data_IF_304106040579
#
_entry.id   IF_304106040579
#
_cell.length_a   1.000
_cell.length_b   1.000
_cell.length_c   1.000
_cell.angle_alpha   90.00
_cell.angle_beta   90.00
_cell.angle_gamma   90.00
#
_symmetry.space_group_name_H-M   'P 1'
#
loop_
_entity.id
_entity.type
_entity.pdbx_description
1 polymer ?
#
# COMPACT_ATOMS: atom_id res chain seq x y z
N UNK A 1 18.25 0.34 7.41
CA UNK A 1 17.94 1.02 6.96
C UNK A 1 17.34 2.15 7.48
N UNK A 2 17.42 3.33 7.18
CA UNK A 2 16.96 4.15 7.99
C UNK A 2 15.57 4.61 7.50
N UNK A 3 15.10 4.76 9.11
CA UNK A 3 13.23 5.49 9.14
C UNK A 3 13.72 6.57 8.44
N UNK A 4 12.87 7.18 7.05
CA UNK A 4 12.17 7.98 6.62
C UNK A 4 11.01 8.91 7.37
N UNK A 5 11.27 9.56 8.10
CA UNK A 5 10.35 9.88 9.04
C UNK A 5 9.04 10.32 8.50
N UNK A 6 9.23 10.94 7.23
CA UNK A 6 8.33 11.79 6.42
C UNK A 6 7.51 11.18 5.33
N UNK A 7 7.87 9.57 5.24
CA UNK A 7 7.15 9.37 4.13
C UNK A 7 5.92 8.81 3.80
N UNK A 8 5.60 8.75 5.49
CA UNK A 8 4.34 8.40 5.44
C UNK A 8 3.10 9.75 5.72
N UNK A 9 3.85 10.76 6.00
CA UNK A 9 3.37 11.95 5.57
C UNK A 9 2.74 12.65 4.57
N UNK A 10 3.86 12.25 3.60
CA UNK A 10 4.10 13.05 2.58
C UNK A 10 3.23 11.89 1.29
N UNK A 11 3.11 10.85 0.99
CA UNK A 11 2.03 10.33 0.92
C UNK A 11 0.72 10.72 1.14
N UNK A 12 0.23 10.43 2.66
CA UNK A 12 -1.30 11.38 2.96
C UNK A 12 -1.49 12.51 2.87
N UNK A 13 -0.52 13.02 2.33
CA UNK A 13 -0.28 14.83 2.14
C UNK A 13 -0.64 15.12 0.51
N UNK A 14 0.24 13.87 0.17
CA UNK A 14 -0.41 14.00 -1.43
C UNK A 14 -1.67 13.60 -1.87
N UNK A 15 -2.17 12.37 -0.90
CA UNK A 15 -3.70 11.70 -1.58
C UNK A 15 -4.88 12.72 -0.58
N UNK A 16 -4.74 13.55 0.11
CA UNK A 16 -4.84 14.93 0.67
C UNK A 16 -5.40 15.63 -0.77
N UNK A 17 -4.77 16.01 -1.38
CA UNK A 17 -4.49 16.82 -2.24
C UNK A 17 -5.15 16.24 -3.89
N UNK A 18 -5.71 14.70 -3.97
CA UNK A 18 -5.90 13.80 -5.15
C UNK A 18 -7.71 13.72 -4.70
N UNK A 19 -8.37 14.03 -4.63
CA UNK A 19 -9.96 13.36 -3.72
C UNK A 19 -10.47 12.51 -4.67
N UNK A 20 -9.72 11.57 -6.04
CA UNK A 20 -10.14 10.61 -6.36
C UNK A 20 -9.49 9.78 -6.25
N UNK A 21 -8.26 9.48 -5.35
CA UNK A 21 -7.28 8.67 -4.48
C UNK A 21 -7.74 8.33 -2.92
N UNK A 22 -7.91 7.27 -2.94
CA UNK A 22 -8.11 6.65 -1.38
C UNK A 22 -6.61 6.22 -0.53
N UNK A 23 -6.53 5.85 0.34
CA UNK A 23 -5.45 5.05 1.04
C UNK A 23 -5.67 4.18 2.16
N UNK A 24 -5.52 2.82 1.49
CA UNK A 24 -5.84 2.09 2.45
C UNK A 24 -4.57 1.88 3.05
N UNK A 25 -4.61 1.46 4.56
CA UNK A 25 -3.63 0.87 5.08
C UNK A 25 -2.88 -0.60 5.43
N UNK A 26 -2.02 -1.12 5.06
CA UNK A 26 -1.95 -2.40 5.44
C UNK A 26 -0.95 -3.27 5.73
N UNK A 27 -1.06 -3.55 6.84
CA UNK A 27 0.55 -3.80 7.76
C UNK A 27 1.35 -5.32 6.81
N UNK A 28 2.65 -4.49 7.27
CA UNK A 28 3.68 -5.76 6.99
C UNK A 28 4.96 -5.37 7.93
N UNK A 29 4.83 -5.57 9.27
CA UNK A 29 6.10 -5.80 10.39
C UNK A 29 6.98 -6.80 9.69
N UNK A 30 8.04 -6.26 9.69
CA UNK A 30 9.41 -7.04 8.89
C UNK A 30 9.79 -7.65 10.34
N UNK A 31 10.49 -9.25 10.04
CA UNK A 31 10.77 -9.88 10.78
C UNK A 31 12.31 -8.98 11.57
N UNK A 32 13.06 -8.20 10.99
CA UNK A 32 13.97 -7.62 11.49
C UNK A 32 13.71 -6.64 12.02
N UNK A 33 12.64 -6.26 12.32
CA UNK A 33 11.89 -4.87 13.16
C UNK A 33 11.16 -5.47 14.26
N UNK A 34 10.77 -7.05 14.46
CA UNK A 34 10.13 -7.56 15.47
C UNK A 34 11.05 -8.06 16.81
N UNK A 35 10.82 -7.63 18.04
CA UNK A 35 9.15 -7.54 18.35
C UNK A 35 8.61 -6.01 18.05
N UNK A 36 9.51 -5.21 18.25
CA UNK A 36 8.87 -3.63 17.94
C UNK A 36 7.59 -3.04 17.51
N UNK A 37 8.01 -3.71 15.97
CA UNK A 37 6.42 -3.31 14.74
C UNK A 37 5.61 -4.21 15.08
N UNK A 38 5.81 -5.67 15.28
CA UNK A 38 4.57 -5.82 15.55
C UNK A 38 3.75 -5.49 16.74
N UNK A 39 4.35 -5.11 18.00
CA UNK A 39 3.78 -4.54 19.04
C UNK A 39 3.16 -3.38 18.58
N UNK A 40 3.74 -2.46 17.92
CA UNK A 40 3.49 -1.18 17.43
C UNK A 40 1.93 -1.34 16.07
N UNK A 41 2.07 -2.47 15.59
CA UNK A 41 0.78 -2.72 14.99
C UNK A 41 -0.25 -3.07 15.70
N UNK A 42 0.36 -3.99 16.41
CA UNK A 42 -1.47 -4.45 17.61
C UNK A 42 -1.79 -3.17 18.28
N UNK A 43 -0.30 -2.38 18.24
CA UNK A 43 -1.47 -1.25 19.36
C UNK A 43 -2.48 -0.11 18.31
N UNK A 44 -2.08 0.54 16.85
CA UNK A 44 -2.78 0.84 16.25
C UNK A 44 -3.84 0.05 15.87
N UNK A 45 -3.91 -0.94 15.82
CA UNK A 45 -5.68 -1.79 15.43
C UNK A 45 -6.32 -1.75 16.52
N UNK A 46 -5.75 -1.89 17.90
CA UNK A 46 -6.50 -1.92 18.84
C UNK A 46 -7.33 -0.34 19.42
N UNK A 47 -6.05 1.03 18.69
CA UNK A 47 -7.01 2.43 19.08
C UNK A 47 -7.65 2.47 17.88
N UNK A 48 -7.63 1.84 16.85
CA UNK A 48 -8.38 2.00 15.49
C UNK A 48 -9.83 1.08 15.83
N UNK A 49 -10.06 -0.12 16.36
CA UNK A 49 -10.94 -0.56 16.85
C UNK A 49 -11.59 0.33 17.86
N UNK A 50 -11.09 0.51 19.34
CA UNK A 50 -11.66 1.28 20.06
C UNK A 50 -12.40 2.72 19.71
N UNK A 51 -11.53 3.77 18.93
CA UNK A 51 -11.54 4.72 18.79
C UNK A 51 -12.00 5.54 17.68
N UNK A 52 -11.97 4.33 16.13
CA UNK A 52 -12.34 4.79 15.43
C UNK A 52 -11.24 5.01 13.77
N UNK A 53 -12.00 5.28 12.62
CA UNK A 53 -10.80 5.54 11.80
C UNK A 53 -9.82 6.18 11.50
N UNK A 54 -10.55 7.58 12.02
CA UNK A 54 -9.55 8.95 12.32
C UNK A 54 -8.97 8.72 13.14
N UNK A 55 -8.81 7.82 14.79
CA UNK A 55 -7.66 8.02 16.08
C UNK A 55 -6.61 6.55 15.17
N UNK A 56 -7.00 6.02 14.28
CA UNK A 56 -6.22 4.67 13.89
C UNK A 56 -5.05 5.93 13.09
N UNK A 57 -5.38 6.45 12.21
CA UNK A 57 -4.82 7.32 11.78
C UNK A 57 -3.56 8.42 12.23
N UNK A 58 -4.28 8.58 12.96
CA UNK A 58 -3.31 9.53 14.52
C UNK A 58 -2.39 8.44 15.29
N UNK A 59 -2.62 7.95 15.29
CA UNK A 59 -2.22 6.58 16.26
C UNK A 59 -0.71 5.81 15.40
N UNK A 60 -1.28 5.84 14.03
CA UNK A 60 -0.25 5.10 12.82
C UNK A 60 0.74 6.52 12.78
N UNK A 61 0.59 7.91 12.73
CA UNK A 61 1.37 8.52 12.65
C UNK A 61 2.16 9.36 14.22
N UNK A 62 1.35 9.12 14.85
CA UNK A 62 2.31 9.06 16.49
C UNK A 62 3.32 7.93 16.46
N UNK A 63 3.20 6.73 16.39
CA UNK A 63 4.18 5.72 16.34
C UNK A 63 5.59 5.97 15.44
N UNK A 64 5.10 6.27 14.11
CA UNK A 64 6.27 6.97 13.40
C UNK A 64 6.93 8.48 14.09
N UNK A 65 6.45 9.11 14.71
CA UNK A 65 6.64 9.98 15.58
C UNK A 65 7.78 10.06 16.80
N UNK A 66 6.78 8.92 17.07
CA UNK A 66 7.68 8.55 18.67
C UNK A 66 8.88 7.37 18.73
N UNK A 67 8.76 6.36 17.48
CA UNK A 67 9.60 5.35 17.71
C UNK A 67 11.05 4.97 17.08
N UNK A 68 11.97 4.92 17.99
CA UNK A 68 13.33 4.87 17.14
C UNK A 68 13.75 4.45 15.88
N UNK A 69 12.79 3.45 15.46
CA UNK A 69 12.84 2.66 13.90
C UNK A 69 13.39 1.42 14.18
N UNK A 70 14.06 0.78 13.41
CA UNK A 70 14.84 -0.50 13.07
C UNK A 70 14.85 -1.16 14.06
N UNK A 71 13.61 -1.31 15.23
CA UNK A 71 12.97 -2.32 15.57
C UNK A 71 13.10 -1.86 16.76
N UNK A 72 13.44 -0.79 17.03
CA UNK A 72 13.93 -0.21 18.51
C UNK A 72 12.69 0.23 19.56
N UNK A 73 11.80 0.34 18.59
CA UNK A 73 10.54 0.26 19.54
C UNK A 73 10.13 1.87 20.14
N UNK A 74 10.30 2.17 21.10
CA UNK A 74 9.51 3.75 21.58
C UNK A 74 11.12 3.66 22.81
N UNK A 75 11.28 5.05 22.62
CA UNK A 75 12.17 4.95 23.82
C UNK A 75 11.82 5.26 25.50
N UNK A 76 13.07 4.82 26.14
CA UNK A 76 12.36 4.42 27.51
C UNK A 76 11.94 5.46 28.31
N UNK A 77 10.98 5.16 29.14
CA UNK A 77 9.60 6.01 29.48
C UNK A 77 8.61 6.58 28.50
N UNK A 78 8.53 6.55 27.56
CA UNK A 78 7.59 6.85 26.54
C UNK A 78 6.84 5.80 26.33
N UNK A 79 5.10 5.92 26.65
CA UNK A 79 4.23 4.71 26.97
C UNK A 79 3.26 4.94 25.63
N UNK A 80 2.65 4.23 25.55
CA UNK A 80 1.38 4.40 24.12
C UNK A 80 0.43 5.03 24.46
N UNK A 81 -0.33 6.22 23.94
CA UNK A 81 -1.42 7.10 24.14
C UNK A 81 -2.73 6.20 24.50
N UNK A 82 -3.42 6.33 25.49
CA UNK A 82 -4.78 5.53 25.57
C UNK A 82 -4.56 3.97 25.69
N UNK A 83 -3.50 3.55 26.33
CA UNK A 83 -2.80 2.44 26.11
C UNK A 83 -3.77 1.20 27.39
N UNK A 84 -3.97 2.27 28.56
CA UNK A 84 -5.25 1.66 29.37
C UNK A 84 -6.59 1.77 29.00
N UNK A 85 -7.12 2.45 28.06
CA UNK A 85 -8.34 2.59 27.03
C UNK A 85 -8.31 1.22 26.40
N UNK A 86 -7.44 0.36 25.59
CA UNK A 86 -7.13 -0.69 24.65
C UNK A 86 -6.50 -1.58 25.34
N UNK A 87 -6.34 -1.68 26.51
CA UNK A 87 -5.64 -3.07 27.13
C UNK A 87 -6.30 -3.97 26.97
N UNK A 88 -7.99 -4.33 26.98
CA UNK A 88 -8.66 -5.31 26.84
C UNK A 88 -8.39 -5.91 25.49
N UNK A 89 -8.14 -5.26 24.50
CA UNK A 89 -7.77 -5.53 23.09
C UNK A 89 -6.65 -6.07 22.86
N UNK A 90 -5.86 -5.95 23.51
CA UNK A 90 -4.35 -6.00 23.57
C UNK A 90 -4.09 -7.65 24.32
N UNK A 91 -4.99 -7.72 25.62
CA UNK A 91 -4.88 -8.86 25.78
C UNK A 91 -5.16 -10.21 24.78
N UNK A 92 -6.13 -9.87 23.98
CA UNK A 92 -6.74 -10.72 23.32
C UNK A 92 -5.21 -11.10 22.29
N UNK A 93 -5.88 -12.11 21.28
CA UNK A 93 -4.75 -12.63 20.09
C UNK A 93 -5.87 -11.53 19.16
N UNK A 94 -6.53 -11.15 18.85
CA UNK A 94 -7.67 -10.66 17.52
C UNK A 94 -6.67 -9.29 17.08
N UNK A 95 -6.21 -8.83 17.69
CA UNK A 95 -5.44 -7.43 16.99
C UNK A 95 -3.68 -8.09 16.22
N UNK A 96 -3.65 -9.39 16.80
CA UNK A 96 -2.39 -9.80 16.03
C UNK A 96 -2.68 -10.72 15.18
N UNK A 97 -3.85 -11.38 14.91
CA UNK A 97 -4.33 -12.26 14.30
C UNK A 97 -4.66 -11.67 12.66
N UNK A 98 -5.30 -9.97 12.90
CA UNK A 98 -5.24 -8.89 12.43
C UNK A 98 -4.21 -8.57 11.31
N UNK A 99 -2.95 -8.53 12.10
CA UNK A 99 -1.81 -8.00 11.63
C UNK A 99 -1.10 -9.48 10.80
N UNK A 100 -1.18 -10.52 11.47
CA UNK A 100 -0.71 -11.21 10.73
C UNK A 100 -1.18 -12.07 9.27
N UNK A 101 -2.63 -11.60 9.66
CA UNK A 101 -3.30 -11.68 8.14
C UNK A 101 -3.23 -11.15 6.79
N UNK A 102 -2.62 -9.65 7.30
CA UNK A 102 -2.34 -8.53 6.78
C UNK A 102 -0.98 -8.84 6.25
N UNK A 103 0.15 -9.50 6.43
CA UNK A 103 1.10 -9.18 6.52
C UNK A 103 1.58 -10.69 5.32
N UNK A 104 0.46 -11.66 5.63
CA UNK A 104 0.48 -12.65 4.77
C UNK A 104 -0.17 -12.83 3.50
N UNK A 105 -1.26 -11.68 3.35
CA UNK A 105 -1.47 -11.49 1.94
C UNK A 105 -0.67 -10.83 1.67
N UNK A 106 0.06 -9.51 2.17
CA UNK A 106 1.25 -8.69 1.22
C UNK A 106 2.29 -9.63 0.57
N UNK A 107 3.19 -10.59 1.44
CA UNK A 107 3.94 -11.65 1.32
C UNK A 107 3.05 -12.68 -0.19
N UNK A 108 1.97 -12.83 -0.36
CA UNK A 108 1.34 -13.52 -1.49
C UNK A 108 1.10 -12.76 -2.29
N UNK A 109 1.19 -11.83 -2.26
CA UNK A 109 1.45 -10.32 -3.30
C UNK A 109 2.47 -9.59 -3.57
N UNK A 110 4.06 -10.49 -3.03
CA UNK A 110 5.09 -10.05 -3.88
C UNK A 110 5.76 -9.40 -2.97
N UNK A 111 4.83 -8.80 -2.01
CA UNK A 111 5.81 -7.61 -0.86
C UNK A 111 6.48 -8.31 0.21
N UNK A 112 7.77 -7.91 0.01
CA UNK A 112 8.75 -8.51 0.81
C UNK A 112 9.37 -7.32 1.44
N UNK A 113 9.36 -6.17 1.05
CA UNK A 113 10.10 -4.90 1.68
C UNK A 113 8.90 -3.63 1.93
N UNK A 114 8.90 -2.61 2.66
CA UNK A 114 8.55 -2.03 3.63
C UNK A 114 9.40 -0.48 3.46
N UNK A 115 8.63 0.92 2.75
CA UNK A 115 7.34 0.97 1.96
C UNK A 115 7.07 0.25 0.48
N UNK A 116 5.93 -0.09 0.73
CA UNK A 116 5.60 -0.76 -0.17
C UNK A 116 4.54 -0.49 -0.66
N UNK A 117 3.80 0.35 -1.99
CA UNK A 117 2.19 0.53 -2.31
C UNK A 117 1.67 -0.66 -3.59
N UNK A 118 0.05 -0.61 -3.25
CA UNK A 118 -0.71 -1.50 -4.31
C UNK A 118 -1.50 -0.49 -4.71
N UNK A 119 -1.15 0.16 -6.24
CA UNK A 119 -2.01 0.50 -6.76
C UNK A 119 -3.22 -0.27 -7.54
N UNK A 120 -4.68 0.44 -7.42
CA UNK A 120 -5.22 -0.02 -7.72
C UNK A 120 -6.36 0.60 -8.43
N UNK A 121 -6.60 0.73 -9.31
CA UNK A 121 -8.06 1.16 -10.24
C UNK A 121 -8.98 0.16 -10.30
N UNK A 122 -10.32 1.33 -9.48
CA UNK A 122 -11.79 0.41 -9.20
C UNK A 122 -12.55 0.42 -10.08
N UNK A 123 -11.66 1.19 -11.64
CA UNK A 123 -12.98 1.22 -12.42
C UNK A 123 -12.83 -0.03 -13.23
N UNK A 124 -11.29 -0.41 -13.27
CA UNK A 124 -10.88 -2.00 -14.14
C UNK A 124 -10.60 -3.16 -13.41
N UNK A 125 -10.39 -2.73 -12.23
CA UNK A 125 -10.06 -3.73 -11.12
C UNK A 125 -8.38 -3.81 -11.44
N UNK A 126 -7.88 -3.39 -12.17
CA UNK A 126 -6.22 -3.55 -12.41
C UNK A 126 -5.58 -2.95 -11.36
N UNK A 127 -4.57 -3.91 -10.92
CA UNK A 127 -3.22 -3.12 -10.12
C UNK A 127 -2.02 -3.47 -10.27
N UNK A 128 -1.10 -2.41 -9.43
CA UNK A 128 0.12 -2.19 -10.45
C UNK A 128 0.67 -2.26 -8.43
N UNK A 129 1.68 -2.83 -8.49
CA UNK A 129 3.12 -2.96 -7.18
C UNK A 129 3.88 -2.09 -7.51
N UNK A 130 4.23 -0.91 -6.83
CA UNK A 130 5.56 -0.61 -6.58
C UNK A 130 6.25 -0.49 -5.11
N UNK A 131 7.18 -0.56 -5.33
CA UNK A 131 8.60 -0.79 -3.93
C UNK A 131 9.33 0.39 -3.69
N UNK A 132 9.21 0.54 -2.65
CA UNK A 132 10.10 1.52 -2.42
C UNK A 132 9.24 3.04 -1.98
N UNK A 133 9.97 3.57 -1.85
CA UNK A 133 9.88 5.23 -1.60
C UNK A 133 9.19 5.82 -2.70
N UNK A 134 8.12 6.31 -2.99
CA UNK A 134 7.33 6.77 -4.53
C UNK A 134 7.22 8.04 -4.30
N UNK A 135 7.84 9.37 -5.32
CA UNK A 135 7.67 10.44 -5.40
C UNK A 135 5.90 10.52 -5.83
N UNK A 136 5.78 11.96 -5.71
CA UNK A 136 4.00 12.53 -6.13
C UNK A 136 4.31 12.25 -7.70
N UNK A 137 4.93 12.74 -8.54
CA UNK A 137 4.97 12.73 -9.88
C UNK A 137 5.68 11.36 -10.45
N UNK A 138 5.87 10.12 -10.02
CA UNK A 138 6.24 9.10 -9.96
C UNK A 138 5.16 8.60 -9.53
N UNK A 139 4.03 8.23 -8.62
CA UNK A 139 2.42 8.11 -8.61
C UNK A 139 1.77 8.28 -9.37
N UNK A 140 1.51 9.70 -9.76
CA UNK A 140 1.11 10.54 -11.20
C UNK A 140 1.11 9.46 -11.98
N UNK A 141 2.34 9.24 -12.92
CA UNK A 141 3.05 8.42 -13.72
C UNK A 141 2.68 7.18 -13.88
N UNK A 142 2.60 6.56 -12.40
CA UNK A 142 2.43 4.72 -12.51
C UNK A 142 0.42 5.20 -12.67
N UNK A 143 0.15 6.22 -11.94
CA UNK A 143 -1.45 5.94 -12.25
C UNK A 143 -1.97 6.20 -13.58
N UNK A 144 -1.45 6.81 -14.43
CA UNK A 144 -1.66 7.24 -16.12
C UNK A 144 -1.35 6.46 -16.92
N UNK A 145 -0.21 5.22 -16.47
CA UNK A 145 0.13 3.80 -17.06
C UNK A 145 -1.20 2.94 -16.67
N UNK A 146 -1.26 2.64 -15.18
CA UNK A 146 -2.51 1.63 -14.81
C UNK A 146 -4.05 1.93 -15.23
N UNK A 147 -4.33 3.16 -15.65
CA UNK A 147 -5.47 3.56 -16.22
C UNK A 147 -5.50 3.86 -17.52
N UNK A 148 -4.42 3.68 -18.23
CA UNK A 148 -4.36 3.98 -19.77
C UNK A 148 -5.27 2.17 -20.46
N UNK A 149 -5.88 2.37 -21.26
CA UNK A 149 -6.66 0.83 -21.65
C UNK A 149 -5.20 0.83 -22.19
N UNK A 150 -5.17 -1.31 -22.04
CA UNK A 150 -4.34 -2.00 -22.79
C UNK A 150 -4.19 -2.19 -23.58
N UNK A 151 -3.60 -1.13 -24.70
CA UNK A 151 -3.87 -1.32 -26.48
C UNK A 151 -2.37 -0.57 -27.11
N UNK A 152 -1.57 -1.41 -26.81
CA UNK A 152 -0.55 -1.09 -28.07
C UNK A 152 -0.08 -2.57 -28.63
N UNK A 153 -0.55 -3.87 -28.44
CA UNK A 153 -0.06 -4.84 -29.62
C UNK A 153 -1.61 -5.44 -30.18
N UNK A 154 -2.60 -5.41 -29.47
CA UNK A 154 -3.59 -5.95 -29.98
C UNK A 154 -4.46 -5.57 -31.36
N UNK A 155 -4.35 -4.19 -31.24
CA UNK A 155 -4.91 -3.40 -32.37
C UNK A 155 -4.05 -3.44 -33.20
N UNK A 156 -2.90 -3.79 -33.03
CA UNK A 156 -1.51 -3.59 -34.08
C UNK A 156 -1.77 -4.72 -35.05
N UNK A 157 -1.91 -6.35 -34.57
CA UNK A 157 -1.96 -7.50 -34.92
C UNK A 157 -3.55 -7.29 -35.55
N UNK A 158 -4.65 -6.45 -35.39
CA UNK A 158 -5.94 -6.50 -35.82
C UNK A 158 -5.51 -5.59 -37.08
N UNK A 159 -5.18 -4.54 -36.96
CA UNK A 159 -4.79 -3.68 -38.75
C UNK A 159 -4.23 -4.52 -39.39
N UNK A 160 -2.46 -5.34 -39.06
CA UNK A 160 -1.71 -6.55 -39.90
C UNK A 160 -2.78 -7.67 -40.66
N UNK A 161 -3.42 -7.90 -39.82
CA UNK A 161 -4.81 -9.23 -40.13
C UNK A 161 -5.12 -8.61 -41.44
N UNK A 162 -6.49 -7.72 -40.82
CA UNK A 162 -7.42 -6.21 -42.04
C UNK A 162 -6.31 -6.51 -43.06
N UNK A 163 -5.66 -5.65 -42.95
CA UNK A 163 -4.41 -5.25 -44.69
C UNK A 163 -3.88 -6.34 -44.96
N UNK A 164 -3.67 -8.07 -45.08
CA UNK A 164 -3.54 -8.66 -45.26
C UNK A 164 -4.56 -9.94 -46.17
N UNK A 165 -5.67 -9.40 -45.30
CA UNK A 165 -7.07 -10.05 -46.34
C UNK A 165 -7.10 -9.29 -47.33
N UNK A 166 -6.90 -7.94 -46.92
CA UNK A 166 -7.40 -7.46 -48.40
C UNK A 166 -6.30 -7.48 -49.81
N UNK A 167 -5.00 -7.24 -49.50
CA UNK A 167 -4.29 -7.73 -50.49
C UNK A 167 -4.27 -8.97 -51.29
N UNK A 168 -4.89 -9.98 -50.79
CA UNK A 168 -5.29 -11.05 -51.24
C UNK A 168 -6.31 -11.36 -52.19
N UNK A 169 -7.03 -10.18 -51.88
CA UNK A 169 -8.33 -10.20 -53.01
C UNK A 169 -8.14 -9.12 -54.24
N UNK A 170 -7.16 -9.26 -54.31
CA UNK A 170 -6.75 -8.08 -55.86
C UNK A 170 -5.54 -8.85 -56.38
N UNK A 171 -4.93 -9.58 -56.56
CA UNK A 171 -4.43 -11.19 -57.51
C UNK A 171 -5.68 -12.00 -58.61
N UNK A 172 -6.43 -11.59 -59.13
CA UNK A 172 -7.18 -12.40 -59.85
C UNK A 172 -7.64 -11.79 -61.21
N UNK A 173 -6.69 -11.84 -61.82
CA UNK A 173 -6.88 -11.28 -63.31
C UNK A 173 -7.46 -12.44 -64.46
N UNK A 174 -8.60 -12.18 -64.93
CA UNK A 174 -9.54 -13.31 -65.35
C UNK A 174 -8.30 -13.68 -66.55
#
# INVERSE_FOLDING_TARGET
MSFLPNLHTDLRAWVDAHPDVNLQWNHLPLAIHEPAAGDEARWVECVGEKFGHARFWEAVQWVYQHTRGGGQGLPAGVSYPDESAVRECLKSDRPGAAVRLQAEQARHDGFDATPSLRLIDNKTSRSMSLTGPVSGDALLSAMDLLSSPENGMEAVADARLSEASQSSREENPK
#
